data_IF_791363403884
#
_entry.id   IF_791363403884
#
_cell.length_a   1.000
_cell.length_b   1.000
_cell.length_c   1.000
_cell.angle_alpha   90.00
_cell.angle_beta   90.00
_cell.angle_gamma   90.00
#
_symmetry.space_group_name_H-M   'P 1'
#
loop_
_entity.id
_entity.type
_entity.pdbx_description
1 polymer ?
#
# COMPACT_ATOMS: atom_id res chain seq x y z
N UNK A 1 28.74 -36.35 24.19
CA UNK A 1 29.86 -35.83 24.41
C UNK A 1 31.05 -35.64 23.12
N UNK A 2 31.34 -34.68 22.85
CA UNK A 2 32.32 -34.02 21.96
C UNK A 2 33.72 -34.19 22.48
N UNK A 3 34.96 -34.11 21.75
CA UNK A 3 35.74 -34.89 20.39
C UNK A 3 36.72 -35.59 21.44
N UNK A 4 38.20 -35.32 20.32
CA UNK A 4 38.93 -34.42 18.91
C UNK A 4 39.02 -34.54 17.72
N UNK A 5 38.64 -33.98 16.69
CA UNK A 5 39.76 -32.87 16.02
C UNK A 5 41.71 -33.28 15.59
N UNK A 6 41.30 -32.23 14.30
CA UNK A 6 42.66 -32.18 13.97
C UNK A 6 42.73 -32.75 12.22
N UNK A 7 43.57 -32.35 11.39
CA UNK A 7 43.36 -31.34 10.35
C UNK A 7 44.72 -31.60 9.14
N UNK A 8 44.38 -30.69 8.73
CA UNK A 8 45.09 -29.95 6.88
C UNK A 8 44.86 -30.77 5.87
N UNK A 9 44.90 -30.21 4.57
CA UNK A 9 45.82 -28.99 3.82
C UNK A 9 44.98 -28.80 2.93
N UNK A 10 45.30 -27.54 2.20
CA UNK A 10 44.75 -27.03 0.76
C UNK A 10 45.72 -27.30 -0.47
N UNK A 11 45.27 -27.37 -1.69
CA UNK A 11 45.92 -27.25 -2.42
C UNK A 11 44.68 -26.47 -3.63
N UNK A 12 44.78 -25.56 -4.29
CA UNK A 12 45.51 -24.97 -5.26
C UNK A 12 45.58 -25.34 -6.76
N UNK A 13 45.47 -25.03 -7.84
CA UNK A 13 45.91 -25.05 -9.29
C UNK A 13 44.79 -25.69 -10.30
N UNK A 14 44.68 -25.41 -11.31
CA UNK A 14 44.89 -24.57 -11.92
C UNK A 14 44.63 -25.45 -14.15
N UNK A 15 43.80 -24.34 -14.59
CA UNK A 15 42.91 -24.42 -15.83
C UNK A 15 44.43 -25.18 -17.25
N UNK A 16 43.82 -25.74 -18.32
CA UNK A 16 43.39 -24.83 -18.69
C UNK A 16 41.85 -25.50 -20.09
N UNK A 17 41.53 -24.45 -21.05
CA UNK A 17 41.41 -24.52 -22.51
C UNK A 17 40.85 -25.77 -22.98
N UNK A 18 39.04 -25.48 -23.76
CA UNK A 18 39.07 -26.17 -25.10
C UNK A 18 38.38 -24.75 -25.51
N UNK A 19 38.68 -23.85 -26.39
CA UNK A 19 37.31 -23.82 -27.14
C UNK A 19 36.71 -24.14 -28.37
N UNK A 20 35.44 -24.24 -28.37
CA UNK A 20 35.16 -25.35 -29.28
C UNK A 20 34.55 -23.84 -30.35
N UNK A 21 35.37 -24.30 -31.64
CA UNK A 21 34.97 -23.32 -32.50
C UNK A 21 34.12 -24.30 -33.35
N UNK A 22 32.76 -23.35 -34.17
CA UNK A 22 31.91 -24.27 -34.88
C UNK A 22 31.71 -23.50 -36.17
N UNK A 23 32.67 -23.74 -37.31
CA UNK A 23 32.78 -22.85 -38.36
C UNK A 23 30.91 -23.12 -39.00
N UNK A 24 30.12 -22.45 -39.22
CA UNK A 24 28.89 -21.18 -40.12
C UNK A 24 28.98 -20.81 -40.81
N UNK A 25 29.81 -21.71 -42.10
CA UNK A 25 29.43 -20.67 -43.44
C UNK A 25 27.84 -20.18 -44.10
N UNK A 26 27.55 -19.09 -44.09
CA UNK A 26 26.85 -18.24 -44.88
C UNK A 26 25.17 -18.56 -44.88
N UNK A 27 24.42 -17.51 -44.79
CA UNK A 27 23.12 -16.95 -45.28
C UNK A 27 22.85 -16.13 -44.23
N UNK A 28 22.28 -14.99 -44.69
CA UNK A 28 21.11 -13.72 -43.57
C UNK A 28 20.57 -13.87 -43.13
N UNK A 29 20.28 -14.64 -41.93
CA UNK A 29 19.16 -14.83 -40.97
C UNK A 29 19.04 -13.08 -40.33
N UNK A 30 17.93 -12.70 -41.04
CA UNK A 30 17.39 -11.69 -39.89
C UNK A 30 17.55 -11.54 -38.92
N UNK A 31 18.21 -10.27 -37.94
CA UNK A 31 17.88 -10.04 -36.64
C UNK A 31 16.58 -9.79 -36.18
N UNK A 32 16.05 -10.62 -36.14
CA UNK A 32 14.90 -10.48 -35.02
C UNK A 32 15.06 -9.65 -33.96
N UNK A 33 15.10 -8.17 -34.07
CA UNK A 33 15.17 -7.97 -32.47
C UNK A 33 14.14 -8.72 -31.82
N UNK A 34 14.44 -9.47 -31.06
CA UNK A 34 13.36 -10.08 -29.91
C UNK A 34 13.46 -9.04 -29.24
N UNK A 35 12.85 -7.77 -29.60
CA UNK A 35 12.02 -6.74 -28.56
C UNK A 35 12.15 -7.67 -27.27
N UNK A 36 12.96 -7.27 -26.21
CA UNK A 36 13.38 -7.63 -24.85
C UNK A 36 11.98 -6.65 -24.42
N UNK A 37 11.16 -7.60 -23.36
CA UNK A 37 9.95 -7.15 -23.47
C UNK A 37 10.22 -6.69 -21.94
N UNK A 38 10.28 -4.88 -22.29
CA UNK A 38 10.13 -3.80 -21.61
C UNK A 38 8.87 -3.70 -20.95
N UNK A 39 8.24 -4.72 -20.61
CA UNK A 39 7.52 -4.57 -19.41
C UNK A 39 7.94 -3.17 -18.73
N UNK A 40 7.69 -1.80 -18.83
CA UNK A 40 8.00 -0.93 -17.98
C UNK A 40 7.24 -1.21 -16.82
N UNK A 41 7.94 -1.17 -15.92
CA UNK A 41 7.29 -1.00 -14.19
C UNK A 41 6.39 -0.25 -14.00
N UNK A 42 5.17 0.14 -14.54
CA UNK A 42 4.03 1.02 -14.53
C UNK A 42 3.02 1.02 -13.22
N UNK A 43 3.79 2.06 -13.44
CA UNK A 43 3.40 2.50 -11.72
C UNK A 43 1.56 1.75 -11.63
N UNK A 44 1.42 0.97 -11.11
CA UNK A 44 -0.32 0.66 -10.45
C UNK A 44 -1.35 1.69 -10.59
N UNK A 45 -1.06 2.44 -9.92
CA UNK A 45 -2.03 3.61 -10.07
C UNK A 45 -1.56 4.89 -10.51
N UNK A 46 -1.17 5.33 -11.71
CA UNK A 46 -0.77 6.21 -12.77
C UNK A 46 -1.97 6.97 -13.00
N UNK A 47 -3.16 6.10 -13.15
CA UNK A 47 -4.56 7.10 -13.69
C UNK A 47 -5.21 7.23 -12.06
N UNK A 48 -5.06 6.90 -10.82
CA UNK A 48 -5.57 7.11 -9.87
C UNK A 48 -4.90 8.67 -8.84
N UNK A 49 -3.77 8.35 -9.43
CA UNK A 49 -2.90 9.78 -9.08
C UNK A 49 -3.15 10.76 -9.60
N UNK A 50 -2.93 10.53 -11.51
CA UNK A 50 -3.70 11.43 -12.32
C UNK A 50 -4.79 12.18 -11.84
N UNK A 51 -6.03 11.63 -11.79
CA UNK A 51 -7.54 12.13 -11.20
C UNK A 51 -6.95 12.82 -9.83
N UNK A 52 -6.24 12.48 -9.01
CA UNK A 52 -5.91 13.40 -7.82
C UNK A 52 -5.22 14.64 -7.79
N UNK A 53 -4.55 14.58 -8.49
CA UNK A 53 -3.91 15.94 -9.04
C UNK A 53 -4.75 16.61 -9.44
N UNK A 54 -5.53 16.42 -10.54
CA UNK A 54 -6.62 17.03 -11.80
C UNK A 54 -7.87 17.49 -10.43
N UNK A 55 -8.34 16.87 -9.57
CA UNK A 55 -9.22 17.39 -8.23
C UNK A 55 -8.61 18.57 -8.18
N UNK A 56 -7.42 18.19 -7.43
CA UNK A 56 -6.86 19.01 -6.66
C UNK A 56 -6.51 20.49 -7.20
N UNK A 57 -5.85 20.37 -8.15
CA UNK A 57 -5.92 21.43 -9.08
C UNK A 57 -6.99 22.28 -8.98
N UNK A 58 -8.40 21.52 -9.82
CA UNK A 58 -9.42 21.95 -9.90
C UNK A 58 -10.19 22.61 -8.64
N UNK A 59 -9.81 22.62 -7.67
CA UNK A 59 -10.02 23.07 -5.92
C UNK A 59 -9.25 23.92 -5.60
N UNK A 60 -8.34 24.15 -6.73
CA UNK A 60 -7.09 25.64 -6.35
C UNK A 60 -5.71 24.86 -5.16
N UNK A 61 -5.62 24.08 -5.01
CA UNK A 61 -5.01 22.92 -4.36
C UNK A 61 -3.58 22.74 -4.79
N UNK A 62 -2.74 23.35 -5.86
CA UNK A 62 -1.79 22.71 -6.91
C UNK A 62 -0.44 23.07 -5.36
N UNK A 63 -0.44 23.27 -4.59
CA UNK A 63 0.14 23.28 -3.49
C UNK A 63 0.51 21.87 -2.76
N UNK A 64 -0.26 20.79 -2.74
CA UNK A 64 0.13 19.40 -2.58
C UNK A 64 0.45 18.40 -3.51
N UNK A 65 1.77 18.34 -3.08
CA UNK A 65 2.92 17.67 -3.69
C UNK A 65 2.73 16.37 -3.13
N UNK A 66 2.76 15.23 -4.63
CA UNK A 66 3.26 13.77 -4.46
C UNK A 66 4.39 13.48 -4.57
N UNK A 67 5.17 12.72 -3.95
CA UNK A 67 6.64 12.84 -4.11
C UNK A 67 7.22 11.03 -3.95
N UNK A 68 8.35 10.74 -4.13
CA UNK A 68 8.28 9.63 -3.44
C UNK A 68 8.42 9.53 -2.10
N UNK A 69 8.69 8.42 -1.71
CA UNK A 69 8.90 8.28 0.02
C UNK A 69 10.02 7.66 0.61
N UNK A 70 10.87 8.15 1.67
CA UNK A 70 11.71 8.27 2.20
C UNK A 70 11.85 6.51 2.16
N UNK A 71 13.09 6.39 2.47
CA UNK A 71 13.70 4.60 2.57
C UNK A 71 12.99 4.17 3.91
N UNK A 72 13.21 5.10 4.98
CA UNK A 72 12.85 4.68 6.75
C UNK A 72 11.65 4.38 6.63
N UNK A 73 10.85 5.61 5.63
CA UNK A 73 9.12 5.65 5.82
C UNK A 73 8.62 4.17 5.28
N UNK A 74 9.13 3.96 4.15
CA UNK A 74 8.75 2.61 3.49
C UNK A 74 9.32 1.29 4.67
N UNK A 75 9.96 1.18 5.25
CA UNK A 75 10.68 0.03 6.00
C UNK A 75 9.57 0.11 7.14
N UNK A 76 9.13 1.01 7.38
CA UNK A 76 8.55 1.33 8.47
C UNK A 76 6.77 0.47 8.19
N UNK A 77 6.35 0.85 6.85
CA UNK A 77 5.34 0.47 6.37
C UNK A 77 5.37 -1.23 6.22
N UNK A 78 6.41 -1.56 5.74
CA UNK A 78 6.70 -2.82 5.10
C UNK A 78 7.10 -3.69 6.49
N UNK A 79 7.35 -3.08 7.64
CA UNK A 79 7.78 -4.02 9.34
C UNK A 79 5.87 -3.84 9.84
N UNK A 80 4.80 -3.15 9.31
CA UNK A 80 3.74 -3.40 9.44
C UNK A 80 3.00 -4.34 9.16
N UNK A 81 3.74 -4.72 7.69
CA UNK A 81 3.02 -5.65 6.96
C UNK A 81 2.06 -5.13 6.22
N UNK A 82 2.00 -3.89 5.56
CA UNK A 82 1.57 -3.23 4.31
C UNK A 82 1.11 -4.38 3.02
N UNK A 83 0.08 -3.89 2.34
CA UNK A 83 0.21 -5.05 0.84
C UNK A 83 1.10 -4.05 0.33
N UNK A 84 2.05 -4.97 -0.54
CA UNK A 84 2.98 -4.52 -1.60
C UNK A 84 2.68 -3.35 -2.49
N UNK A 85 1.35 -3.83 -2.94
CA UNK A 85 0.79 -2.68 -3.82
C UNK A 85 0.70 -1.00 -3.06
N UNK A 86 0.08 -1.12 -1.80
CA UNK A 86 0.01 -0.27 -1.24
C UNK A 86 1.22 0.68 -0.86
N UNK A 87 2.22 -0.17 -0.38
CA UNK A 87 3.89 0.29 -0.47
C UNK A 87 4.33 0.83 -1.66
N UNK A 88 3.99 0.32 -2.85
CA UNK A 88 4.43 0.85 -4.42
C UNK A 88 3.47 1.91 -4.53
N UNK A 89 2.74 2.80 -3.85
CA UNK A 89 1.55 3.95 -3.98
C UNK A 89 2.74 4.51 -3.37
N UNK A 90 3.11 4.57 -1.97
CA UNK A 90 4.33 5.61 -1.05
C UNK A 90 5.29 5.61 -1.68
N UNK A 91 5.93 4.44 -2.40
CA UNK A 91 7.40 4.56 -3.14
C UNK A 91 7.06 5.79 -4.12
N UNK A 92 6.05 5.86 -4.61
CA UNK A 92 6.21 6.87 -5.91
C UNK A 92 5.53 7.65 -5.77
N UNK A 93 4.56 8.31 -5.23
CA UNK A 93 3.70 8.69 -4.66
C UNK A 93 3.50 9.63 -2.81
N UNK A 94 3.74 9.73 -2.31
CA UNK A 94 3.80 9.59 -0.65
C UNK A 94 3.23 11.56 -1.21
N UNK A 95 2.12 11.77 -0.33
CA UNK A 95 1.66 13.15 -0.10
C UNK A 95 2.83 13.65 0.53
N UNK A 96 3.30 14.93 0.79
CA UNK A 96 4.59 15.54 0.99
C UNK A 96 3.75 16.23 2.62
N UNK A 97 2.78 15.93 2.82
CA UNK A 97 2.04 16.30 4.19
C UNK A 97 0.23 15.31 3.82
N UNK A 98 -0.95 15.74 4.66
CA UNK A 98 -1.98 15.20 4.16
C UNK A 98 -2.85 15.74 3.08
N UNK A 99 -3.47 14.57 2.51
CA UNK A 99 -4.58 15.51 1.60
C UNK A 99 -5.98 15.79 1.93
N UNK A 100 -6.66 16.36 1.66
CA UNK A 100 -7.96 16.37 2.43
C UNK A 100 -9.00 16.87 0.63
N UNK A 101 -9.74 16.01 0.73
CA UNK A 101 -10.78 16.53 -0.08
C UNK A 101 -12.30 16.47 0.69
N UNK A 102 -12.70 17.63 0.91
CA UNK A 102 -14.28 17.27 1.08
C UNK A 102 -14.41 16.76 2.74
N UNK A 103 -13.55 16.56 3.84
CA UNK A 103 -13.45 15.75 4.96
C UNK A 103 -12.83 14.40 5.11
N UNK A 104 -12.78 13.94 3.77
CA UNK A 104 -11.74 12.92 4.09
C UNK A 104 -10.27 12.77 3.95
N UNK A 105 -9.34 12.09 4.07
CA UNK A 105 -7.98 12.56 4.24
C UNK A 105 -7.19 11.70 4.07
N UNK A 106 -5.93 11.35 3.34
CA UNK A 106 -5.08 10.40 2.44
C UNK A 106 -4.20 10.90 3.31
N UNK A 107 -3.58 10.24 3.96
CA UNK A 107 -2.80 10.14 5.06
C UNK A 107 -0.85 10.00 4.33
N UNK A 108 0.32 10.89 4.56
CA UNK A 108 1.49 10.58 4.16
C UNK A 108 1.87 9.45 5.20
N UNK A 109 3.18 9.40 5.26
CA UNK A 109 3.52 7.74 5.89
C UNK A 109 4.16 8.40 7.56
N UNK A 110 4.57 9.84 7.72
CA UNK A 110 4.82 10.25 9.03
C UNK A 110 3.45 10.16 9.66
N UNK A 111 2.07 10.67 8.98
CA UNK A 111 0.78 10.44 9.53
C UNK A 111 0.55 9.20 10.18
N UNK A 112 0.11 8.10 9.16
CA UNK A 112 -0.21 7.12 9.28
C UNK A 112 0.72 6.14 10.32
N UNK A 113 1.88 6.92 11.24
CA UNK A 113 3.08 6.36 12.46
C UNK A 113 2.66 7.02 13.05
N UNK A 114 2.10 8.24 13.42
CA UNK A 114 1.28 9.11 14.37
C UNK A 114 -0.11 8.10 14.36
N UNK A 115 -0.70 8.03 13.74
CA UNK A 115 -2.25 6.99 13.85
C UNK A 115 -2.71 6.05 14.50
N UNK A 116 -1.15 5.10 13.95
CA UNK A 116 -0.87 3.66 14.32
C UNK A 116 -0.46 3.69 15.37
N UNK A 117 0.09 4.53 16.34
CA UNK A 117 1.38 4.80 17.47
C UNK A 117 0.65 4.87 18.25
N UNK A 118 0.00 6.43 18.31
CA UNK A 118 -0.81 7.98 19.17
C UNK A 118 -2.15 7.95 18.89
N UNK A 119 -2.80 7.75 18.18
CA UNK A 119 -3.60 8.19 18.00
C UNK A 119 -5.25 7.43 18.34
N UNK A 120 -6.04 7.63 19.21
CA UNK A 120 -7.48 6.28 18.41
C UNK A 120 -8.05 6.54 17.41
N UNK A 121 -8.53 5.92 16.93
CA UNK A 121 -8.21 4.53 17.07
C UNK A 121 -7.25 3.95 16.54
N UNK A 122 -6.53 4.29 15.90
CA UNK A 122 -5.82 3.96 14.73
C UNK A 122 -4.65 3.35 15.84
N UNK A 123 -4.06 3.15 17.08
CA UNK A 123 -3.42 2.15 17.87
C UNK A 123 -3.71 1.31 19.20
N UNK A 124 -4.93 1.39 18.73
CA UNK A 124 -5.96 0.24 19.54
C UNK A 124 -6.50 -0.76 18.59
N UNK A 125 -6.32 -0.81 17.20
CA UNK A 125 -7.17 -1.37 15.66
C UNK A 125 -5.91 -2.12 15.02
N UNK A 126 -4.62 -1.75 15.10
CA UNK A 126 -3.38 -2.07 14.55
C UNK A 126 -3.06 -3.25 15.45
N UNK A 127 -2.98 -4.04 16.45
CA UNK A 127 -2.78 -5.25 17.03
C UNK A 127 -3.89 -5.99 16.20
N UNK A 128 -5.03 -5.49 15.66
CA UNK A 128 -6.28 -6.76 15.06
C UNK A 128 -5.91 -6.28 13.68
N UNK A 129 -4.86 -5.92 12.62
CA UNK A 129 -4.67 -5.88 11.71
C UNK A 129 -5.50 -5.11 10.44
N UNK A 130 -5.80 -4.15 11.42
CA UNK A 130 -6.39 -2.76 10.68
C UNK A 130 -5.62 -1.65 10.74
N UNK A 131 -5.07 -0.84 9.62
CA UNK A 131 -3.68 -0.38 8.95
C UNK A 131 -4.06 0.95 8.56
N UNK A 132 -3.90 2.12 9.45
CA UNK A 132 -4.34 3.65 8.61
C UNK A 132 -3.86 3.75 7.63
N UNK A 133 -4.61 4.44 6.82
CA UNK A 133 -4.50 5.10 5.25
C UNK A 133 -4.69 6.63 5.67
N UNK A 134 -5.49 6.72 6.24
CA UNK A 134 -6.30 7.94 6.42
C UNK A 134 -7.00 8.24 7.37
N UNK A 135 -7.72 9.57 7.58
CA UNK A 135 -8.78 9.49 8.23
C UNK A 135 -10.24 10.45 7.81
N UNK A 136 -11.36 10.50 8.29
CA UNK A 136 -12.28 11.42 8.33
C UNK A 136 -11.92 13.13 9.16
N UNK A 137 -12.43 14.00 8.56
CA UNK A 137 -12.23 15.48 9.54
C UNK A 137 -13.15 15.02 10.92
N UNK A 138 -13.82 14.37 11.10
CA UNK A 138 -14.80 14.03 12.45
C UNK A 138 -13.23 13.19 13.48
N UNK A 139 -12.24 12.47 13.00
CA UNK A 139 -11.90 11.58 13.66
C UNK A 139 -11.94 10.13 13.50
N UNK A 140 -12.54 9.39 12.26
CA UNK A 140 -12.99 7.82 12.26
C UNK A 140 -11.72 8.09 11.09
N UNK A 141 -10.69 6.43 11.19
CA UNK A 141 -10.10 6.33 10.76
C UNK A 141 -10.03 4.50 9.64
N UNK A 142 -9.66 5.79 8.21
CA UNK A 142 -9.50 4.59 7.48
C UNK A 142 -8.71 3.73 7.17
N UNK A 143 -9.09 2.47 7.48
CA UNK A 143 -7.73 1.44 7.43
C UNK A 143 -8.17 0.41 6.38
N UNK A 144 -6.63 -0.23 5.79
CA UNK A 144 -6.28 -1.69 5.52
C UNK A 144 -7.20 -2.83 6.23
N UNK A 145 -7.75 -4.01 5.86
CA UNK A 145 -8.40 -4.81 6.37
C UNK A 145 -7.75 -6.00 6.01
N UNK A 146 -6.05 -6.53 6.98
CA UNK A 146 -5.30 -7.56 6.36
C UNK A 146 -6.00 -8.70 6.29
N UNK A 147 -7.54 -8.71 7.23
CA UNK A 147 -8.10 -10.05 7.47
C UNK A 147 -8.92 -10.34 6.28
N UNK A 148 -9.17 -9.61 5.53
CA UNK A 148 -9.93 -9.84 4.25
C UNK A 148 -9.10 -9.69 2.68
N UNK A 149 -9.67 -10.15 2.15
CA UNK A 149 -8.96 -10.86 0.36
C UNK A 149 -10.32 -10.23 -0.29
N UNK A 150 -10.30 -9.13 -0.85
CA UNK A 150 -11.50 -7.67 -1.37
C UNK A 150 -11.07 -8.02 -2.76
N UNK A 151 -11.46 -7.61 -3.45
CA UNK A 151 -11.10 -7.30 -5.10
C UNK A 151 -10.03 -7.39 -5.94
N UNK A 152 -9.32 -8.24 -6.49
CA UNK A 152 -7.85 -8.07 -7.67
C UNK A 152 -6.92 -8.34 -6.28
N UNK A 153 -7.28 -9.34 -5.46
CA UNK A 153 -6.33 -10.31 -4.59
C UNK A 153 -5.75 -9.13 -3.27
N UNK A 154 -6.62 -7.54 -3.39
CA UNK A 154 -6.09 -6.42 -2.42
C UNK A 154 -6.71 -6.69 -1.40
N UNK A 155 -6.47 -6.52 -0.01
CA UNK A 155 -7.56 -6.51 1.11
C UNK A 155 -8.54 -5.03 1.17
N UNK A 156 -9.58 -5.11 1.87
CA UNK A 156 -10.78 -4.51 2.13
C UNK A 156 -10.77 -3.13 2.61
N UNK A 157 -10.87 -1.85 1.85
CA UNK A 157 -10.62 -0.77 3.17
C UNK A 157 -12.13 -0.62 3.46
N UNK A 158 -11.74 -0.16 4.88
CA UNK A 158 -13.03 0.26 6.36
C UNK A 158 -13.08 1.33 6.85
N UNK A 159 -13.83 1.67 7.17
CA UNK A 159 -14.05 3.08 8.15
C UNK A 159 -14.11 2.54 9.39
N UNK A 160 -13.71 2.61 10.11
CA UNK A 160 -13.59 2.58 11.69
C UNK A 160 -13.76 3.82 12.67
N UNK A 161 -14.56 3.36 13.08
CA UNK A 161 -15.31 4.48 14.27
C UNK A 161 -14.43 4.84 15.79
N UNK A 162 -14.29 6.45 15.34
CA UNK A 162 -13.48 6.96 17.20
C UNK A 162 -14.30 6.66 17.90
N UNK A 163 -15.23 6.77 17.77
CA UNK A 163 -16.30 7.02 18.80
C UNK A 163 -16.85 5.80 19.71
N UNK A 164 -16.77 4.42 18.99
CA UNK A 164 -16.89 2.81 19.08
C UNK A 164 -15.62 2.28 19.77
N UNK A 165 -14.69 2.27 19.50
CA UNK A 165 -13.33 1.84 19.50
C UNK A 165 -12.59 2.26 20.89
N UNK A 166 -12.68 1.59 21.77
CA UNK A 166 -11.78 1.94 23.05
C UNK A 166 -10.68 0.76 23.71
N UNK A 167 -9.99 1.18 24.55
CA UNK A 167 -8.62 0.62 25.24
C UNK A 167 -9.96 -0.64 25.82
N UNK A 168 -8.98 -1.87 25.46
CA UNK A 168 -9.42 -3.15 26.43
C UNK A 168 -10.79 -3.99 25.94
N UNK A 169 -10.95 -3.45 24.48
CA UNK A 169 -11.88 -4.16 23.78
C UNK A 169 -11.32 -5.40 22.79
N UNK A 170 -12.15 -6.10 22.69
CA UNK A 170 -11.73 -7.56 22.14
C UNK A 170 -11.84 -7.22 20.61
N UNK A 171 -11.50 -7.77 19.67
CA UNK A 171 -11.87 -7.98 18.22
C UNK A 171 -12.89 -8.06 17.42
N UNK A 172 -13.62 -9.14 18.56
CA UNK A 172 -15.30 -9.71 18.29
C UNK A 172 -16.71 -7.69 18.99
N UNK A 173 -15.68 -7.12 19.89
CA UNK A 173 -16.57 -5.63 19.97
C UNK A 173 -15.90 -5.00 18.97
N UNK A 174 -14.74 -4.68 18.77
CA UNK A 174 -14.23 -4.14 17.72
C UNK A 174 -14.83 -3.79 16.28
N UNK A 175 -15.39 -5.24 16.23
CA UNK A 175 -16.35 -5.27 14.68
C UNK A 175 -17.45 -4.65 14.58
N UNK A 176 -17.90 -4.20 15.40
CA UNK A 176 -19.50 -3.33 15.83
C UNK A 176 -19.02 -2.13 15.47
N UNK A 177 -18.00 -1.70 15.33
CA UNK A 177 -17.34 -0.38 14.82
C UNK A 177 -16.53 -0.50 13.43
N UNK A 178 -16.29 -1.14 12.50
CA UNK A 178 -16.02 -1.27 11.28
C UNK A 178 -16.39 -1.53 10.26
N UNK A 179 -16.86 -0.14 9.55
CA UNK A 179 -17.55 0.04 7.98
C UNK A 179 -16.75 -0.35 6.93
N UNK A 180 -17.59 -1.41 5.69
CA UNK A 180 -16.33 -1.47 4.56
C UNK A 180 -16.68 -0.26 3.71
N UNK A 181 -16.00 0.18 2.85
CA UNK A 181 -16.12 1.55 2.27
C UNK A 181 -15.46 1.81 0.85
N UNK A 182 -14.44 0.58 0.78
CA UNK A 182 -14.01 0.03 -1.00
C UNK A 182 -13.62 -1.06 -0.65
N UNK A 183 -13.51 -2.07 -2.10
CA UNK A 183 -13.01 -3.30 -2.09
C UNK A 183 -11.36 -3.56 -1.83
N UNK A 184 -10.91 -2.72 -2.54
CA UNK A 184 -9.58 -3.06 -3.00
C UNK A 184 -9.22 -1.24 -2.50
N UNK A 185 -7.58 -1.00 -2.66
CA UNK A 185 -7.05 0.85 -2.73
C UNK A 185 -7.33 1.54 -3.30
N UNK A 186 -7.37 0.93 -4.65
CA UNK A 186 -7.73 1.64 -6.09
C UNK A 186 -9.06 2.33 -6.30
N UNK A 187 -10.04 1.53 -5.76
CA UNK A 187 -11.63 1.91 -5.63
C UNK A 187 -10.98 3.06 -4.63
N UNK A 188 -10.62 2.70 -3.10
CA UNK A 188 -10.65 3.91 -2.30
C UNK A 188 -10.26 5.17 -3.17
N UNK A 189 -8.61 5.38 -3.60
CA UNK A 189 -8.19 6.28 -4.40
C UNK A 189 -9.26 7.12 -5.17
N UNK A 190 -10.40 6.32 -5.86
CA UNK A 190 -11.16 6.63 -6.86
C UNK A 190 -12.36 7.44 -5.85
N UNK A 191 -12.75 6.72 -5.03
CA UNK A 191 -13.97 7.01 -4.15
C UNK A 191 -13.12 8.40 -3.43
N UNK A 192 -12.23 8.91 -2.74
CA UNK A 192 -11.56 9.92 -2.84
C UNK A 192 -11.64 10.54 -3.33
N UNK A 193 -11.30 10.66 -4.60
CA UNK A 193 -11.10 12.19 -5.95
C UNK A 193 -12.31 12.32 -5.99
N UNK A 194 -13.86 11.65 -6.07
CA UNK A 194 -14.90 11.79 -6.20
C UNK A 194 -15.33 12.09 -5.19
N UNK A 195 -14.96 12.22 -4.14
CA UNK A 195 -16.02 12.51 -2.75
C UNK A 195 -16.83 11.63 -2.10
N UNK A 196 -16.83 10.25 -3.12
CA UNK A 196 -17.93 9.41 -2.40
C UNK A 196 -17.49 8.43 -1.17
N UNK A 197 -16.25 9.05 -0.21
CA UNK A 197 -16.37 8.36 0.80
C UNK A 197 -17.00 9.01 1.78
N UNK A 198 -17.63 8.00 2.84
CA UNK A 198 -18.12 8.41 4.34
C UNK A 198 -17.27 9.98 4.90
N UNK A 199 -17.13 10.96 5.39
CA UNK A 199 -16.77 11.51 6.47
C UNK A 199 -17.14 11.59 7.64
N UNK A 200 -18.31 10.78 8.01
CA UNK A 200 -18.74 10.78 9.23
C UNK A 200 -19.09 9.46 9.39
N UNK A 201 -18.95 8.41 10.79
CA UNK A 201 -19.01 7.23 11.00
C UNK A 201 -20.54 7.18 10.50
N UNK A 202 -21.33 7.82 11.03
CA UNK A 202 -22.93 8.21 11.14
C UNK A 202 -23.33 8.70 9.84
N UNK A 203 -23.00 9.28 8.62
CA UNK A 203 -23.37 9.22 7.46
C UNK A 203 -24.20 8.34 7.22
N UNK A 204 -25.46 8.54 6.60
CA UNK A 204 -26.61 8.46 6.52
C UNK A 204 -26.80 7.44 5.51
N UNK A 205 -26.21 7.88 4.40
CA UNK A 205 -25.39 7.19 3.33
C UNK A 205 -25.34 5.63 3.19
N UNK A 206 -24.75 5.32 4.36
CA UNK A 206 -23.86 4.40 4.67
C UNK A 206 -25.27 2.83 5.37
N UNK A 207 -26.11 3.53 5.60
CA UNK A 207 -27.46 2.54 6.14
C UNK A 207 -27.73 1.90 4.81
N UNK A 208 -28.30 2.62 3.87
CA UNK A 208 -28.97 2.45 2.96
C UNK A 208 -28.44 1.82 1.95
N UNK A 209 -27.13 1.22 2.08
CA UNK A 209 -26.21 0.59 0.98
C UNK A 209 -26.97 -1.24 1.36
N UNK A 210 -26.83 -1.33 3.00
CA UNK A 210 -26.69 -2.65 3.61
C UNK A 210 -28.52 -2.99 3.03
N UNK A 211 -29.32 -2.03 2.71
CA UNK A 211 -30.94 -2.95 2.72
C UNK A 211 -30.80 -3.20 1.24
N UNK A 212 -30.05 -3.69 0.35
CA UNK A 212 -30.02 -3.42 -1.00
C UNK A 212 -28.94 -4.92 -1.41
N UNK A 213 -28.65 -5.56 -0.53
CA UNK A 213 -27.79 -6.54 -0.83
C UNK A 213 -28.60 -8.20 -0.33
#
# INVERSE_FOLDING_TARGET
MLPPQSGLAALCGLFPGYSLFIPFSGFGCKYRRITAVQEACMFLYEKELARLKEVLSRRGRENVVFRPANHMDIEYLEGLLYPENIVAFYKEAEPSGWVEIDGAILNSIANIWGENDNANPGNIVVPYGLLNIGNTASGDTFCIDLNTIGKDHEPDIVLVSHHLVREGQTYKEIREAIHPVARSFREFLHKFAESLLPVDYWDREMESRLENI
#
